data_IF_402937590127
#
_entry.id   IF_402937590127
#
_cell.length_a   1.000
_cell.length_b   1.000
_cell.length_c   1.000
_cell.angle_alpha   90.00
_cell.angle_beta   90.00
_cell.angle_gamma   90.00
#
_symmetry.space_group_name_H-M   'P 1'
#
loop_
_entity.id
_entity.type
_entity.pdbx_description
1 polymer ?
#
# COMPACT_ATOMS: atom_id res chain seq x y z
N UNK A 1 -15.25 15.46 18.33
CA UNK A 1 -14.58 14.88 16.98
C UNK A 1 -14.16 13.29 17.69
N UNK A 2 -14.86 12.28 17.67
CA UNK A 2 -14.63 11.17 17.78
C UNK A 2 -13.65 10.87 16.41
N UNK A 3 -12.40 10.46 16.69
CA UNK A 3 -11.92 9.18 15.77
C UNK A 3 -12.38 7.83 15.80
N UNK A 4 -12.86 7.20 14.89
CA UNK A 4 -13.85 6.44 14.67
C UNK A 4 -12.67 5.77 13.68
N UNK A 5 -11.90 5.10 14.44
CA UNK A 5 -10.87 4.31 13.22
C UNK A 5 -12.07 3.01 13.13
N UNK A 6 -12.80 3.01 12.08
CA UNK A 6 -13.52 2.23 11.89
C UNK A 6 -12.93 1.33 11.03
N UNK A 7 -13.32 -0.27 11.68
CA UNK A 7 -12.95 -1.61 11.04
C UNK A 7 -13.43 -1.20 9.59
N UNK A 8 -12.89 -2.03 8.98
CA UNK A 8 -13.76 -2.33 7.47
C UNK A 8 -15.08 -2.30 7.43
N UNK A 9 -15.91 -1.62 6.73
CA UNK A 9 -17.25 -1.05 6.61
C UNK A 9 -17.37 -2.58 5.91
N UNK A 10 -19.08 -2.80 6.34
CA UNK A 10 -19.55 -4.42 6.48
C UNK A 10 -20.79 -4.15 5.43
N UNK A 11 -20.86 -4.21 3.96
CA UNK A 11 -22.02 -4.17 3.27
C UNK A 11 -23.33 -4.96 3.29
N UNK A 12 -22.83 -5.93 3.49
CA UNK A 12 -23.93 -6.82 4.13
C UNK A 12 -23.79 -8.61 4.71
N UNK A 13 -24.43 -9.38 4.87
CA UNK A 13 -23.90 -10.62 5.70
C UNK A 13 -24.45 -11.03 4.69
N UNK A 14 -23.40 -12.27 4.08
CA UNK A 14 -23.90 -13.80 3.38
C UNK A 14 -24.68 -14.93 4.25
N UNK A 15 -25.60 -15.20 4.42
CA UNK A 15 -26.28 -15.94 6.06
C UNK A 15 -26.06 -17.28 5.65
N UNK A 16 -24.99 -17.94 5.57
CA UNK A 16 -24.40 -19.52 5.01
C UNK A 16 -23.03 -19.51 6.04
N UNK A 17 -22.89 -20.43 6.76
CA UNK A 17 -21.99 -21.14 8.14
C UNK A 17 -22.45 -19.95 9.48
N UNK A 18 -23.41 -19.39 9.32
CA UNK A 18 -23.28 -18.32 10.64
C UNK A 18 -23.07 -16.61 10.22
N UNK A 19 -23.13 -16.48 8.71
CA UNK A 19 -22.87 -14.67 8.87
C UNK A 19 -21.44 -14.73 8.41
N UNK A 20 -21.30 -15.12 6.31
CA UNK A 20 -19.96 -14.60 6.17
C UNK A 20 -20.48 -12.60 6.07
N UNK A 21 -19.68 -11.84 6.41
CA UNK A 21 -19.45 -10.37 6.17
C UNK A 21 -18.74 -10.16 4.95
N UNK A 22 -19.55 -9.35 4.01
CA UNK A 22 -19.00 -9.01 3.38
C UNK A 22 -18.81 -7.54 3.39
N UNK A 23 -17.15 -7.06 3.70
CA UNK A 23 -16.30 -5.81 3.81
C UNK A 23 -15.81 -5.36 2.45
N UNK A 24 -15.94 -4.01 2.77
CA UNK A 24 -15.52 -3.12 0.97
C UNK A 24 -13.83 -3.57 1.10
N UNK A 25 -13.36 -3.80 1.77
CA UNK A 25 -12.11 -4.58 1.28
C UNK A 25 -11.88 -5.89 0.54
N UNK A 26 -13.25 -6.78 0.99
CA UNK A 26 -13.14 -7.94 0.00
C UNK A 26 -13.64 -7.74 -1.53
N UNK A 27 -14.54 -6.48 -1.46
CA UNK A 27 -15.46 -6.45 -2.66
C UNK A 27 -13.89 -5.73 -3.66
N UNK A 28 -13.36 -4.97 -3.24
CA UNK A 28 -11.71 -4.11 -3.50
C UNK A 28 -11.40 -5.08 -4.25
N UNK A 29 -10.58 -6.05 -3.44
CA UNK A 29 -9.97 -7.65 -3.79
C UNK A 29 -10.33 -8.20 -4.81
N UNK A 30 -12.02 -8.75 -4.80
CA UNK A 30 -12.14 -9.07 -6.10
C UNK A 30 -12.43 -8.59 -7.62
N UNK A 31 -12.64 -6.56 -7.21
CA UNK A 31 -12.52 -5.91 -8.24
C UNK A 31 -10.70 -5.83 -8.97
N UNK A 32 -9.80 -6.20 -7.79
CA UNK A 32 -8.43 -6.00 -8.51
C UNK A 32 -8.49 -7.37 -9.04
N UNK A 33 -8.73 -8.54 -8.92
CA UNK A 33 -9.05 -9.56 -9.45
C UNK A 33 -9.19 -9.85 -10.35
N UNK A 34 -10.61 -9.16 -10.79
CA UNK A 34 -11.46 -9.06 -11.88
C UNK A 34 -10.53 -8.47 -13.38
N UNK A 35 -10.28 -6.62 -12.01
CA UNK A 35 -9.33 -6.35 -13.25
C UNK A 35 -8.29 -6.66 -13.72
N UNK A 36 -7.61 -7.51 -13.07
CA UNK A 36 -6.15 -8.23 -13.14
C UNK A 36 -6.60 -9.57 -14.11
N UNK A 37 -7.39 -9.84 -13.69
CA UNK A 37 -7.86 -11.48 -15.05
C UNK A 37 -8.06 -10.51 -17.01
N UNK A 38 -8.85 -9.39 -16.39
CA UNK A 38 -8.97 -9.24 -17.67
C UNK A 38 -7.92 -7.77 -18.17
N UNK A 39 -7.30 -7.51 -17.91
CA UNK A 39 -5.88 -6.94 -18.51
C UNK A 39 -5.32 -8.04 -19.02
N UNK A 40 -5.12 -9.25 -18.26
CA UNK A 40 -4.22 -10.54 -18.54
C UNK A 40 -4.75 -11.05 -19.94
N UNK A 41 -6.17 -11.02 -20.07
CA UNK A 41 -6.73 -11.57 -21.35
C UNK A 41 -6.37 -10.27 -22.38
N UNK A 42 -6.89 -9.16 -22.42
CA UNK A 42 -6.37 -8.19 -23.20
C UNK A 42 -5.44 -7.87 -23.64
N UNK A 43 -4.54 -8.11 -22.73
CA UNK A 43 -2.83 -7.88 -23.28
C UNK A 43 -2.00 -9.15 -23.79
N UNK A 44 -2.72 -10.50 -23.33
CA UNK A 44 -2.16 -11.69 -24.26
C UNK A 44 -2.82 -12.08 -25.16
N UNK A 45 -3.79 -10.91 -25.44
CA UNK A 45 -4.90 -11.59 -26.92
C UNK A 45 -4.26 -10.99 -28.43
N UNK A 46 -3.76 -11.52 -29.41
CA UNK A 46 -3.04 -11.08 -30.66
C UNK A 46 -2.17 -11.15 -30.51
N UNK A 47 -1.03 -11.23 -29.82
CA UNK A 47 0.50 -11.17 -29.38
C UNK A 47 1.30 -11.49 -30.73
N UNK A 48 2.02 -9.99 -31.60
CA UNK A 48 2.77 -9.89 -32.41
C UNK A 48 4.13 -10.46 -32.34
N UNK A 49 4.86 -11.39 -33.33
CA UNK A 49 6.14 -11.45 -33.48
C UNK A 49 7.46 -10.05 -33.70
N UNK A 50 6.70 -8.99 -34.29
CA UNK A 50 7.20 -7.54 -33.75
C UNK A 50 6.40 -7.21 -32.63
N UNK A 51 6.58 -6.70 -31.43
CA UNK A 51 5.82 -6.04 -30.89
C UNK A 51 5.39 -4.60 -31.28
N UNK A 52 4.20 -4.35 -30.98
CA UNK A 52 3.53 -2.96 -30.94
C UNK A 52 3.45 -2.05 -29.53
N UNK A 53 3.74 -1.10 -29.87
CA UNK A 53 3.84 -0.28 -28.06
C UNK A 53 3.54 -0.72 -26.73
N UNK A 54 2.19 -0.98 -27.17
CA UNK A 54 0.94 -1.56 -25.73
C UNK A 54 1.64 -3.12 -25.32
N UNK A 55 2.09 -3.74 -26.62
CA UNK A 55 2.65 -4.86 -25.93
C UNK A 55 4.24 -5.04 -25.58
N UNK A 56 5.09 -4.05 -26.48
CA UNK A 56 6.21 -3.38 -25.34
C UNK A 56 6.39 -3.15 -24.34
N UNK A 57 5.95 -2.67 -23.50
CA UNK A 57 4.97 -2.07 -22.21
C UNK A 57 4.60 -3.28 -21.31
N UNK A 58 4.09 -4.01 -21.76
CA UNK A 58 3.75 -5.70 -21.66
C UNK A 58 5.16 -6.45 -20.83
N UNK A 59 5.50 -6.25 -22.17
CA UNK A 59 6.81 -7.75 -21.99
C UNK A 59 7.92 -7.08 -21.13
N UNK A 60 8.94 -5.81 -21.50
CA UNK A 60 9.21 -5.13 -20.61
C UNK A 60 8.84 -4.86 -19.06
N UNK A 61 7.80 -5.06 -18.75
CA UNK A 61 7.21 -5.59 -17.47
C UNK A 61 7.02 -7.05 -17.15
N UNK A 62 7.05 -8.01 -18.39
CA UNK A 62 7.12 -9.42 -17.88
C UNK A 62 8.80 -9.56 -17.81
N UNK A 63 9.52 -9.24 -18.80
CA UNK A 63 10.64 -9.27 -18.15
C UNK A 63 11.32 -8.59 -17.43
N UNK A 64 11.26 -7.41 -16.54
CA UNK A 64 11.59 -6.99 -15.12
C UNK A 64 10.95 -8.18 -14.14
N UNK A 65 10.07 -8.77 -14.27
CA UNK A 65 9.41 -10.24 -13.40
C UNK A 65 10.52 -10.78 -13.59
N UNK A 66 10.99 -11.31 -14.44
CA UNK A 66 11.48 -12.52 -14.60
C UNK A 66 13.05 -12.52 -14.46
N UNK A 67 13.61 -11.27 -14.89
CA UNK A 67 14.88 -10.67 -13.99
C UNK A 67 15.04 -11.00 -12.55
N UNK A 68 13.94 -10.93 -11.93
CA UNK A 68 13.81 -10.20 -10.59
C UNK A 68 13.84 -11.91 -10.47
N UNK A 69 13.08 -12.87 -10.70
CA UNK A 69 13.13 -14.41 -10.69
C UNK A 69 14.12 -14.99 -10.62
N UNK A 70 15.14 -14.82 -11.83
CA UNK A 70 16.27 -15.23 -12.27
C UNK A 70 17.50 -14.95 -10.91
N UNK A 71 17.33 -13.35 -10.94
CA UNK A 71 18.69 -13.18 -10.01
C UNK A 71 18.64 -13.50 -8.55
N UNK A 72 16.81 -13.99 -7.94
CA UNK A 72 16.69 -14.36 -6.93
C UNK A 72 16.83 -16.09 -6.34
N UNK A 73 16.03 -16.67 -7.37
CA UNK A 73 16.03 -18.00 -7.29
C UNK A 73 16.92 -19.39 -8.37
N UNK A 74 17.46 -18.07 -9.12
CA UNK A 74 17.94 -19.00 -10.52
C UNK A 74 17.42 -19.25 -11.67
N UNK A 75 17.83 -19.56 -12.24
CA UNK A 75 17.14 -19.57 -14.03
C UNK A 75 16.66 -20.97 -14.56
N UNK A 76 16.79 -21.97 -13.80
CA UNK A 76 16.13 -23.25 -13.70
C UNK A 76 14.81 -22.88 -12.68
N UNK A 77 14.34 -22.41 -12.29
CA UNK A 77 13.34 -21.33 -11.14
C UNK A 77 12.15 -20.59 -12.65
N UNK A 78 12.34 -20.35 -13.33
CA UNK A 78 11.58 -19.25 -14.13
C UNK A 78 10.38 -19.69 -14.17
N UNK A 79 10.10 -20.44 -14.04
CA UNK A 79 8.67 -21.09 -14.11
C UNK A 79 7.45 -20.96 -13.17
N UNK A 80 8.49 -20.22 -11.69
CA UNK A 80 7.42 -19.77 -10.79
C UNK A 80 7.41 -17.96 -11.23
N UNK A 81 7.63 -17.54 -12.11
CA UNK A 81 7.70 -16.62 -12.51
C UNK A 81 6.14 -15.89 -12.71
N UNK A 82 5.04 -16.47 -13.13
CA UNK A 82 3.72 -16.09 -13.19
C UNK A 82 3.13 -16.08 -11.75
N UNK A 83 3.41 -16.78 -11.02
CA UNK A 83 3.02 -17.14 -9.86
C UNK A 83 3.71 -15.82 -8.80
N UNK A 84 4.98 -15.46 -8.78
CA UNK A 84 5.45 -14.36 -8.14
C UNK A 84 4.87 -12.84 -8.87
N UNK A 85 4.48 -12.98 -10.34
CA UNK A 85 3.96 -11.81 -10.95
C UNK A 85 2.63 -11.34 -11.05
N UNK A 86 1.79 -12.37 -10.33
CA UNK A 86 0.65 -12.52 -9.53
C UNK A 86 0.76 -11.55 -8.24
N UNK A 87 1.04 -12.12 -7.57
CA UNK A 87 1.33 -11.63 -6.07
C UNK A 87 1.98 -10.35 -6.16
N UNK A 88 2.74 -10.24 -6.98
CA UNK A 88 3.56 -8.59 -6.62
C UNK A 88 2.33 -7.73 -7.58
N UNK A 89 1.55 -7.78 -8.59
CA UNK A 89 0.62 -6.80 -8.97
C UNK A 89 -0.42 -6.89 -8.52
N UNK A 90 -0.89 -8.25 -7.90
CA UNK A 90 -2.36 -7.95 -7.01
C UNK A 90 -1.93 -7.48 -5.30
N UNK A 91 -0.59 -7.37 -4.74
CA UNK A 91 -0.11 -6.45 -3.53
C UNK A 91 -0.01 -5.03 -4.49
N UNK A 92 0.38 -4.61 -5.47
CA UNK A 92 0.44 -3.28 -5.87
C UNK A 92 -1.15 -2.48 -6.18
N UNK A 93 -1.89 -3.31 -7.09
CA UNK A 93 -3.27 -2.78 -6.99
C UNK A 93 -4.12 -3.07 -6.41
N UNK A 94 -3.62 -4.02 -5.24
CA UNK A 94 -4.38 -3.41 -4.04
C UNK A 94 -4.36 -2.91 -2.88
N UNK A 95 -2.95 -2.43 -2.90
CA UNK A 95 -2.82 -0.93 -2.43
C UNK A 95 -3.06 0.36 -3.15
N UNK A 96 -3.03 0.55 -4.15
CA UNK A 96 -3.34 1.35 -5.74
C UNK A 96 -4.93 1.63 -5.37
N UNK A 97 -5.35 0.54 -5.44
CA UNK A 97 -6.80 0.80 -4.88
C UNK A 97 -7.52 1.97 -4.02
N UNK A 98 -6.82 1.81 -3.06
CA UNK A 98 -6.90 3.42 -1.77
C UNK A 98 -7.11 4.52 -2.27
N UNK A 99 -6.08 4.59 -3.02
CA UNK A 99 -6.18 6.25 -4.01
C UNK A 99 -7.24 6.72 -4.14
N UNK A 100 -8.43 5.66 -4.90
CA UNK A 100 -9.44 6.16 -5.30
C UNK A 100 -10.28 7.02 -4.13
N UNK A 101 -9.89 6.78 -3.22
CA UNK A 101 -10.91 7.28 -2.06
C UNK A 101 -12.06 6.91 -1.78
N UNK A 102 -12.93 5.76 -2.53
CA UNK A 102 -14.09 5.18 -2.80
C UNK A 102 -14.21 3.93 -1.91
N UNK A 103 -13.16 3.24 -2.31
CA UNK A 103 -12.69 2.04 -1.85
C UNK A 103 -11.74 2.04 -0.65
N UNK A 104 -11.63 0.91 0.21
CA UNK A 104 -10.53 0.88 0.94
C UNK A 104 -9.57 -0.29 0.14
N UNK A 105 -8.07 -0.22 0.68
CA UNK A 105 -7.10 -0.68 0.27
C UNK A 105 -7.55 -2.08 0.42
N UNK A 106 -7.19 -3.22 -0.86
CA UNK A 106 -7.15 -4.35 0.07
C UNK A 106 -6.46 -5.21 1.22
N UNK A 107 -4.97 -4.21 1.03
CA UNK A 107 -3.99 -5.01 1.79
C UNK A 107 -4.00 -4.57 2.91
N UNK A 108 -4.72 -3.41 3.35
CA UNK A 108 -5.21 -3.05 4.91
C UNK A 108 -6.19 -3.83 5.77
N UNK A 109 -6.63 -5.09 4.70
CA UNK A 109 -6.94 -5.91 6.24
C UNK A 109 -6.37 -6.96 6.20
N UNK A 110 -5.84 -7.25 7.34
CA UNK A 110 -5.18 -8.77 7.90
C UNK A 110 -5.67 -9.85 6.99
N UNK A 111 -6.62 -9.94 6.70
CA UNK A 111 -7.33 -11.13 6.55
C UNK A 111 -6.80 -11.59 5.05
N UNK A 112 -6.91 -10.56 4.20
CA UNK A 112 -6.17 -10.90 2.68
C UNK A 112 -4.72 -11.14 2.99
N UNK A 113 -4.11 -10.32 3.53
CA UNK A 113 -3.24 -10.52 3.25
C UNK A 113 -2.32 -11.95 4.13
N UNK A 114 -2.85 -12.66 5.11
CA UNK A 114 -2.12 -13.44 5.72
C UNK A 114 -2.79 -14.74 4.79
N UNK A 115 -3.72 -14.98 4.03
CA UNK A 115 -4.26 -15.64 3.04
C UNK A 115 -3.10 -15.81 2.28
N UNK A 116 -2.55 -14.84 1.71
CA UNK A 116 -0.87 -14.79 0.83
C UNK A 116 -0.19 -15.49 1.38
N UNK A 117 0.27 -14.83 2.72
CA UNK A 117 1.16 -15.44 3.41
C UNK A 117 1.31 -17.36 3.94
N UNK A 118 0.24 -17.72 4.12
CA UNK A 118 -0.65 -18.92 3.88
C UNK A 118 -0.64 -19.66 3.22
N UNK A 119 -0.78 -19.08 1.51
CA UNK A 119 -0.53 -19.53 0.74
C UNK A 119 1.10 -20.11 0.23
N UNK A 120 1.70 -19.21 0.76
CA UNK A 120 3.25 -19.77 0.33
C UNK A 120 3.78 -20.51 1.15
N UNK A 121 3.48 -20.30 2.34
CA UNK A 121 3.96 -21.29 3.54
C UNK A 121 3.66 -22.62 3.20
N UNK A 122 1.98 -22.65 3.03
CA UNK A 122 1.72 -24.06 2.16
C UNK A 122 2.53 -24.64 1.12
N UNK A 123 2.79 -24.04 0.08
CA UNK A 123 3.74 -24.18 -1.18
C UNK A 123 4.91 -24.61 -0.66
N UNK A 124 6.09 -23.91 0.63
CA UNK A 124 7.05 -23.82 1.26
C UNK A 124 6.81 -25.25 1.58
N UNK A 125 6.13 -25.49 2.98
CA UNK A 125 5.82 -27.02 3.05
C UNK A 125 5.46 -28.26 2.17
N UNK A 126 4.99 -27.84 0.65
CA UNK A 126 5.00 -29.01 -0.07
C UNK A 126 5.91 -29.50 -0.62
N UNK A 127 6.67 -28.26 -0.75
CA UNK A 127 7.74 -28.37 -1.93
C UNK A 127 9.12 -29.40 -0.52
N UNK A 128 8.92 -28.91 0.42
CA UNK A 128 10.16 -29.81 1.74
C UNK A 128 9.77 -31.48 1.39
N UNK A 129 8.40 -30.98 2.48
CA UNK A 129 7.37 -32.80 1.94
C UNK A 129 7.93 -33.35 1.05
N UNK A 130 7.72 -33.01 -0.12
CA UNK A 130 8.06 -33.62 -1.83
C UNK A 130 9.32 -33.88 -1.82
N UNK A 131 10.08 -32.62 -1.16
CA UNK A 131 11.60 -33.55 -1.79
C UNK A 131 12.26 -34.37 -0.83
N UNK A 132 12.11 -33.87 0.70
CA UNK A 132 12.34 -34.65 1.82
C UNK A 132 11.33 -35.81 2.69
N UNK A 133 10.55 -36.12 2.03
CA UNK A 133 9.60 -36.50 2.83
C UNK A 133 9.17 -36.52 3.79
N UNK A 134 7.99 -36.53 4.38
CA UNK A 134 7.54 -36.11 5.62
C UNK A 134 8.23 -36.81 6.93
N UNK A 135 9.00 -37.68 6.92
CA UNK A 135 9.99 -37.97 8.40
C UNK A 135 11.00 -36.49 7.96
N UNK A 136 11.60 -36.54 6.86
CA UNK A 136 12.53 -35.76 6.30
C UNK A 136 11.87 -33.84 6.97
N UNK A 137 11.17 -33.71 6.42
CA UNK A 137 10.80 -32.52 7.34
C UNK A 137 10.71 -32.09 8.56
N UNK A 138 9.82 -33.44 9.18
CA UNK A 138 9.86 -33.10 10.25
C UNK A 138 10.95 -33.69 10.91
N UNK A 139 11.92 -34.34 10.44
CA UNK A 139 13.81 -34.34 11.48
C UNK A 139 14.30 -33.11 11.21
N UNK A 140 14.19 -32.03 9.65
CA UNK A 140 14.51 -30.84 9.49
C UNK A 140 14.28 -29.56 10.84
N UNK A 141 13.29 -29.94 11.18
CA UNK A 141 12.76 -29.00 12.31
C UNK A 141 13.86 -28.93 14.01
N UNK A 142 14.65 -30.62 13.69
CA UNK A 142 15.65 -30.73 14.69
C UNK A 142 17.11 -30.18 14.39
N UNK A 143 17.14 -29.95 12.92
CA UNK A 143 18.67 -29.86 12.55
C UNK A 143 19.02 -27.90 13.04
N UNK A 144 20.21 -28.24 13.10
CA UNK A 144 21.75 -28.57 13.19
C UNK A 144 21.44 -29.99 14.70
N UNK A 145 21.03 -29.33 15.92
CA UNK A 145 20.58 -29.38 16.65
C UNK A 145 19.41 -29.71 17.34
N UNK A 146 19.13 -30.75 18.24
CA UNK A 146 17.83 -30.93 18.83
C UNK A 146 17.23 -29.70 20.09
N UNK A 147 18.30 -29.53 20.72
CA UNK A 147 17.67 -28.24 21.71
C UNK A 147 18.10 -26.93 20.41
N UNK A 148 17.68 -26.65 19.58
CA UNK A 148 17.07 -25.52 18.10
C UNK A 148 15.84 -26.04 17.62
N UNK A 149 15.34 -27.26 18.25
CA UNK A 149 13.80 -27.71 17.95
C UNK A 149 12.50 -26.69 18.30
N UNK A 150 12.59 -26.50 19.08
CA UNK A 150 11.49 -24.92 19.43
C UNK A 150 11.83 -23.63 18.50
N UNK A 151 12.97 -24.02 18.67
CA UNK A 151 13.20 -22.27 18.14
C UNK A 151 12.84 -22.20 16.25
N UNK A 152 13.32 -23.59 16.15
CA UNK A 152 12.80 -23.93 14.30
C UNK A 152 11.45 -23.80 14.51
N UNK A 153 10.58 -24.27 15.25
CA UNK A 153 8.63 -24.64 15.39
C UNK A 153 8.28 -22.93 15.22
N UNK A 154 9.14 -22.31 16.18
CA UNK A 154 8.35 -20.82 16.67
C UNK A 154 8.82 -19.97 15.01
N UNK A 155 10.28 -20.12 14.54
CA UNK A 155 10.69 -19.57 13.13
C UNK A 155 9.64 -20.07 12.25
N UNK A 156 8.88 -21.10 11.99
CA UNK A 156 8.10 -21.23 10.93
C UNK A 156 6.85 -20.94 11.20
N UNK A 157 5.75 -20.75 12.76
CA UNK A 157 5.17 -20.21 12.25
C UNK A 157 5.17 -18.93 12.68
N UNK A 158 5.97 -17.93 12.82
CA UNK A 158 6.68 -16.67 13.04
C UNK A 158 6.73 -16.00 11.77
N UNK A 159 7.37 -16.66 10.95
CA UNK A 159 7.59 -16.39 9.13
C UNK A 159 6.35 -15.58 8.76
N UNK A 160 5.60 -16.32 8.34
CA UNK A 160 4.18 -15.93 7.55
C UNK A 160 2.93 -14.98 8.55
N UNK A 161 3.32 -15.27 9.29
CA UNK A 161 2.95 -14.00 10.47
C UNK A 161 3.73 -12.65 9.67
N UNK A 162 5.04 -12.50 10.42
CA UNK A 162 6.23 -11.48 10.26
C UNK A 162 5.58 -10.91 8.70
N UNK A 163 5.62 -11.65 7.56
CA UNK A 163 5.18 -11.32 6.47
C UNK A 163 4.12 -10.83 6.33
N UNK A 164 2.63 -10.77 6.75
CA UNK A 164 1.04 -10.42 6.79
C UNK A 164 1.35 -9.75 7.81
N UNK A 165 1.89 -9.46 8.73
CA UNK A 165 1.85 -7.75 9.84
C UNK A 165 2.62 -7.07 9.06
N UNK A 166 4.02 -7.29 8.81
CA UNK A 166 5.04 -6.30 7.75
C UNK A 166 3.78 -5.24 6.56
N UNK A 167 2.99 -6.38 6.00
CA UNK A 167 2.14 -5.61 4.59
C UNK A 167 1.25 -4.72 4.95
N UNK A 168 0.62 -5.84 6.12
CA UNK A 168 -0.96 -4.79 6.94
C UNK A 168 -0.33 -3.76 7.62
N UNK A 169 0.40 -3.59 8.38
CA UNK A 169 0.54 -3.17 9.46
C UNK A 169 1.98 -1.72 8.37
N UNK A 170 2.14 -1.18 7.33
CA UNK A 170 2.38 -0.56 6.92
C UNK A 170 1.16 0.55 6.17
N UNK A 171 0.42 -0.72 5.53
CA UNK A 171 -0.68 0.31 4.96
C UNK A 171 -2.01 0.99 5.47
N UNK A 172 -2.16 -0.26 6.82
CA UNK A 172 -2.92 0.35 7.51
C UNK A 172 -2.87 1.19 8.64
N UNK A 173 -1.43 0.87 8.73
CA UNK A 173 -1.24 1.98 9.83
C UNK A 173 -0.47 3.37 9.22
N UNK A 174 -0.23 3.25 8.02
CA UNK A 174 -0.11 4.60 6.98
C UNK A 174 -1.72 5.13 6.88
N UNK A 175 -2.58 4.40 6.56
CA UNK A 175 -4.02 5.03 7.01
C UNK A 175 -4.71 5.67 8.30
N UNK A 176 -3.99 5.01 9.26
CA UNK A 176 -4.28 5.59 11.21
C UNK A 176 -3.32 6.67 11.10
N UNK A 177 -2.28 6.91 10.77
CA UNK A 177 -1.38 7.91 11.20
C UNK A 177 -1.76 9.05 9.77
N UNK A 178 -2.12 8.72 8.73
CA UNK A 178 -3.00 9.74 7.73
C UNK A 178 -4.43 10.13 8.43
N UNK A 179 -5.07 9.79 9.02
CA UNK A 179 -6.18 10.30 9.66
C UNK A 179 -6.33 10.47 10.52
N UNK A 180 -4.80 10.72 11.43
CA UNK A 180 -4.74 11.72 12.90
C UNK A 180 -4.24 12.59 12.45
N UNK A 181 -3.41 12.77 11.63
CA UNK A 181 -2.65 14.23 11.37
C UNK A 181 -3.99 14.88 10.20
N UNK A 182 -4.96 14.35 10.16
CA UNK A 182 -5.66 15.29 9.26
C UNK A 182 -7.32 15.61 10.50
N UNK A 183 -7.39 14.94 11.62
CA UNK A 183 -8.19 15.39 12.37
C UNK A 183 -7.36 16.52 13.38
N UNK A 184 -5.87 16.12 13.43
CA UNK A 184 -5.32 17.39 14.44
C UNK A 184 -5.13 18.52 13.11
N UNK A 185 -4.68 18.25 12.06
CA UNK A 185 -4.93 19.62 11.06
C UNK A 185 -6.51 20.17 10.82
N UNK A 186 -7.28 19.61 10.86
CA UNK A 186 -8.33 20.13 11.15
C UNK A 186 -9.03 20.60 12.47
N UNK A 187 -8.51 20.09 13.37
CA UNK A 187 -8.98 20.98 14.53
C UNK A 187 -7.79 22.47 14.93
N UNK A 188 -6.62 22.00 14.45
CA UNK A 188 -6.12 23.07 14.56
C UNK A 188 -6.43 24.83 13.29
N UNK A 189 -6.76 24.17 12.19
CA UNK A 189 -7.76 24.84 10.74
C UNK A 189 -8.81 25.21 12.17
N UNK A 190 -9.62 24.77 12.20
CA UNK A 190 -10.62 25.30 13.24
C UNK A 190 -10.36 25.93 14.01
N UNK A 191 -9.56 25.96 15.20
CA UNK A 191 -8.97 27.20 15.91
C UNK A 191 -8.61 28.67 15.35
N UNK A 192 -7.62 28.49 14.12
CA UNK A 192 -7.27 29.45 13.71
C UNK A 192 -8.44 30.19 12.74
N UNK A 193 -9.11 29.62 12.35
CA UNK A 193 -10.06 30.40 11.98
C UNK A 193 -11.48 30.94 12.71
N UNK A 194 -11.50 30.30 14.01
CA UNK A 194 -12.47 30.56 14.88
C UNK A 194 -11.54 31.65 15.79
N UNK A 195 -10.60 32.05 16.21
CA UNK A 195 -9.83 32.75 16.76
C UNK A 195 -9.80 34.31 15.24
N UNK A 196 -9.42 33.79 13.98
CA UNK A 196 -9.62 35.07 13.03
C UNK A 196 -11.53 35.69 13.01
N UNK A 197 -11.90 34.38 12.79
CA UNK A 197 -13.74 35.11 13.12
C UNK A 197 -13.71 35.70 14.11
N UNK A 198 -13.53 35.40 15.09
CA UNK A 198 -13.66 36.12 16.56
C UNK A 198 -13.68 37.51 16.43
N UNK A 199 -11.95 37.88 15.69
CA UNK A 199 -12.05 39.36 15.83
C UNK A 199 -12.43 39.90 14.52
N UNK A 200 -13.43 39.79 14.07
CA UNK A 200 -14.04 40.08 12.77
C UNK A 200 -13.45 40.01 11.44
N UNK A 201 -14.24 40.72 10.79
CA UNK A 201 -13.51 41.07 9.06
C UNK A 201 -12.05 41.81 9.28
N UNK A 202 -11.42 42.25 10.30
CA UNK A 202 -10.05 42.86 10.48
C UNK A 202 -9.39 42.40 10.02
N UNK A 203 -9.18 41.30 10.75
CA UNK A 203 -7.85 39.90 10.60
C UNK A 203 -7.81 39.11 9.89
N UNK A 204 -8.75 39.00 9.15
CA UNK A 204 -8.93 38.51 7.76
C UNK A 204 -8.73 39.38 6.20
N UNK A 205 -9.07 40.51 6.82
CA UNK A 205 -8.64 41.86 5.60
C UNK A 205 -7.30 42.10 5.29
N UNK A 206 -6.57 42.19 6.99
CA UNK A 206 -5.04 42.54 7.32
C UNK A 206 -4.10 40.79 6.63
N UNK A 207 -4.47 39.88 6.40
CA UNK A 207 -4.21 38.87 6.44
C UNK A 207 -3.79 38.88 4.85
N UNK A 208 -5.39 39.15 4.14
CA UNK A 208 -5.06 39.34 2.58
C UNK A 208 -4.10 40.35 2.28
N UNK A 209 -4.22 41.86 2.72
CA UNK A 209 -3.09 42.40 2.67
C UNK A 209 -1.94 42.38 2.80
N UNK A 210 -1.53 41.53 3.66
CA UNK A 210 0.09 40.84 4.14
C UNK A 210 0.59 39.81 3.14
N UNK A 211 -0.39 38.84 2.64
CA UNK A 211 -0.49 38.07 1.69
C UNK A 211 -0.16 38.64 0.18
N UNK A 212 -0.91 39.75 -0.03
CA UNK A 212 -0.84 40.12 -1.35
C UNK A 212 0.46 41.25 -1.13
N UNK A 213 0.98 41.98 -0.27
CA UNK A 213 2.39 41.87 -0.17
C UNK A 213 3.53 41.46 -0.52
N UNK A 214 3.46 40.09 0.14
CA UNK A 214 4.24 38.97 0.41
C UNK A 214 4.35 38.97 -1.28
N UNK A 215 3.49 38.28 -1.73
CA UNK A 215 3.12 38.40 -2.75
C UNK A 215 3.89 38.93 -4.35
N UNK A 216 3.79 40.33 -3.73
CA UNK A 216 4.31 41.63 -4.59
C UNK A 216 5.96 40.95 -4.59
N UNK A 217 6.46 41.38 -3.17
CA UNK A 217 7.39 41.15 -2.74
C UNK A 217 8.14 40.09 -3.74
N UNK A 218 7.58 38.96 -3.80
CA UNK A 218 8.28 37.88 -4.39
C UNK A 218 8.50 37.98 -5.89
N UNK A 219 7.48 38.81 -6.57
CA UNK A 219 7.73 39.15 -7.95
C UNK A 219 8.98 40.26 -7.85
N UNK A 220 9.36 41.18 -6.70
CA UNK A 220 10.57 42.14 -6.68
C UNK A 220 11.80 41.37 -6.74
N UNK A 221 11.25 40.51 -5.77
CA UNK A 221 13.01 39.75 -5.34
C UNK A 221 13.26 38.41 -5.68
N UNK A 222 12.39 37.39 -6.18
CA UNK A 222 11.99 36.41 -6.53
C UNK A 222 12.43 35.43 -5.63
N UNK A 223 12.24 35.76 -4.44
CA UNK A 223 12.50 34.82 -3.42
C UNK A 223 11.23 33.70 -3.13
N UNK A 224 11.32 31.93 -3.34
CA UNK A 224 10.34 31.21 -3.63
C UNK A 224 9.38 30.90 -2.57
N UNK A 225 9.86 31.58 -1.15
CA UNK A 225 9.08 31.37 0.30
C UNK A 225 8.46 32.37 0.40
N UNK A 226 8.89 33.33 0.15
CA UNK A 226 8.02 34.66 0.05
C UNK A 226 6.46 34.59 -0.65
N UNK A 227 6.68 33.72 -1.92
CA UNK A 227 5.38 33.52 -2.54
C UNK A 227 4.59 32.37 -1.89
N UNK A 228 5.16 31.62 -1.14
CA UNK A 228 4.13 30.13 -0.17
C UNK A 228 3.80 30.84 0.61
N UNK A 229 4.35 32.00 1.78
CA UNK A 229 4.16 32.25 2.87
C UNK A 229 2.76 33.25 2.39
N UNK A 230 3.04 33.91 0.96
CA UNK A 230 1.75 35.09 0.78
C UNK A 230 0.68 34.41 0.45
N UNK A 231 0.93 33.54 -1.00
CA UNK A 231 0.14 32.51 -0.65
C UNK A 231 -0.96 31.86 0.69
N UNK A 232 -0.10 31.29 1.14
CA UNK A 232 -0.68 30.59 2.60
C UNK A 232 -1.59 31.68 3.22
N UNK A 233 -1.24 33.08 3.73
CA UNK A 233 -1.72 33.84 4.55
C UNK A 233 -3.19 34.98 3.63
N UNK A 234 -2.80 34.89 2.34
CA UNK A 234 -4.48 34.84 1.79
C UNK A 234 -5.25 33.67 1.61
N UNK A 235 -4.68 32.37 1.32
CA UNK A 235 -5.67 31.80 1.52
C UNK A 235 -6.50 31.41 3.29
N UNK A 236 -5.53 31.88 4.37
CA UNK A 236 -5.88 31.87 5.46
C UNK A 236 -6.89 32.84 6.04
N UNK A 237 -6.67 33.83 5.21
CA UNK A 237 -7.47 35.18 5.54
C UNK A 237 -8.61 35.33 4.59
N UNK A 238 -8.46 35.12 3.64
CA UNK A 238 -9.87 34.75 2.50
C UNK A 238 -11.24 33.85 3.14
N UNK A 239 -10.68 32.66 3.69
CA UNK A 239 -10.98 31.12 4.27
C UNK A 239 -11.92 31.63 5.67
N UNK A 240 -10.74 32.87 6.32
CA UNK A 240 -11.27 33.42 7.79
C UNK A 240 -12.43 34.56 7.96
N UNK A 241 -12.22 35.21 6.34
CA UNK A 241 -13.67 36.20 6.28
C UNK A 241 -14.16 35.62 5.70
N UNK A 242 -14.81 34.51 5.19
CA UNK A 242 -15.72 34.00 4.68
C UNK A 242 -16.52 33.05 6.03
N UNK A 243 -15.76 32.96 6.57
CA UNK A 243 -16.54 32.27 7.83
C UNK A 243 -16.55 32.79 8.97
N UNK A 244 -15.87 34.80 9.30
CA UNK A 244 -16.70 35.55 9.72
C UNK A 244 -17.70 36.34 9.70
N UNK A 245 -18.08 36.25 8.04
CA UNK A 245 -19.47 36.06 7.24
C UNK A 245 -20.72 35.18 7.30
N UNK A 246 -20.34 34.37 8.11
CA UNK A 246 -21.11 32.70 7.99
C UNK A 246 -21.63 32.47 6.92
N UNK A 247 -20.76 32.51 5.62
CA UNK A 247 -20.97 31.82 4.69
C UNK A 247 -20.38 30.69 4.57
N UNK A 248 -19.08 30.26 5.14
CA UNK A 248 -18.42 28.66 5.54
C UNK A 248 -18.13 28.64 6.87
N UNK A 249 -18.54 27.46 7.31
CA UNK A 249 -17.83 27.11 8.71
C UNK A 249 -17.22 25.52 8.18
N UNK A 250 -16.19 25.66 9.22
CA UNK A 250 -15.36 24.75 9.47
C UNK A 250 -14.51 23.80 8.67
N UNK A 251 -13.96 24.35 7.47
CA UNK A 251 -13.69 24.03 6.31
C UNK A 251 -12.22 23.72 7.00
N UNK A 252 -11.27 22.36 6.69
CA UNK A 252 -10.18 22.19 7.25
C UNK A 252 -9.02 22.80 6.49
N UNK A 253 -8.55 23.97 6.19
CA UNK A 253 -7.73 24.43 5.15
C UNK A 253 -6.26 23.65 5.22
N UNK A 254 -5.74 23.53 6.49
CA UNK A 254 -5.14 23.24 7.05
C UNK A 254 -4.56 21.56 6.80
N UNK A 255 -5.42 21.25 6.58
CA UNK A 255 -5.13 19.37 6.05
C UNK A 255 -6.08 19.14 4.73
N UNK A 256 -5.81 20.65 3.49
CA UNK A 256 -6.02 20.43 2.34
C UNK A 256 -5.13 19.75 1.82
N UNK A 257 -3.52 19.76 2.45
CA UNK A 257 -2.29 19.71 1.07
C UNK A 257 -1.66 18.21 1.79
N UNK A 258 -1.36 18.52 3.47
CA UNK A 258 -0.32 17.76 3.97
C UNK A 258 -1.15 16.01 4.19
N UNK A 259 -2.15 15.93 4.02
CA UNK A 259 -2.74 14.75 4.02
C UNK A 259 -2.62 13.85 3.11
N UNK A 260 -2.71 14.52 1.19
CA UNK A 260 -2.80 13.88 0.76
C UNK A 260 -1.49 13.57 -0.14
N UNK A 261 -0.52 14.22 0.75
CA UNK A 261 1.03 14.14 0.00
C UNK A 261 1.61 12.45 1.12
N UNK A 262 0.75 12.49 2.25
CA UNK A 262 1.19 11.74 3.25
C UNK A 262 0.42 10.07 2.43
N UNK A 263 -1.09 10.26 2.14
CA UNK A 263 -1.50 9.32 1.17
C UNK A 263 -0.82 8.68 0.49
N UNK A 264 -0.52 9.60 -0.69
CA UNK A 264 0.43 9.69 -1.61
C UNK A 264 1.38 8.72 -0.92
N UNK A 265 2.57 9.10 -0.09
CA UNK A 265 3.54 8.68 0.36
C UNK A 265 3.25 6.94 0.88
N UNK A 266 2.27 6.36 1.63
CA UNK A 266 1.86 5.35 2.23
C UNK A 266 1.25 4.35 1.11
N UNK A 267 0.31 4.94 0.19
CA UNK A 267 -0.43 4.18 -0.34
C UNK A 267 0.46 3.93 -1.77
N UNK A 268 0.90 4.74 -1.85
CA UNK A 268 1.82 4.74 -3.39
C UNK A 268 3.25 4.04 -3.49
N UNK A 269 3.97 4.98 -2.15
CA UNK A 269 5.57 4.49 -2.29
C UNK A 269 5.67 3.41 -1.36
N UNK A 270 4.96 3.49 -0.23
CA UNK A 270 4.88 2.08 0.91
C UNK A 270 4.58 0.92 -0.22
N UNK A 271 3.26 1.31 -0.34
CA UNK A 271 2.44 0.27 -1.02
C UNK A 271 3.50 -0.98 -1.48
N UNK A 272 4.29 0.07 -2.50
CA UNK A 272 4.80 -0.98 -4.04
C UNK A 272 6.59 -1.20 -3.25
N UNK A 273 6.62 -0.56 -2.44
CA UNK A 273 7.99 -1.32 -1.91
C UNK A 273 7.71 -2.53 -1.13
N UNK A 274 6.48 -2.70 0.07
CA UNK A 274 5.95 -3.42 0.43
C UNK A 274 5.65 -4.62 -0.63
N UNK A 275 5.10 -4.20 -1.68
CA UNK A 275 4.17 -5.32 -2.76
C UNK A 275 6.05 -6.21 -2.77
N UNK A 276 7.03 -5.43 -3.59
CA UNK A 276 8.37 -5.79 -3.86
C UNK A 276 8.91 -6.68 -2.82
N UNK A 277 9.04 -6.04 -1.67
CA UNK A 277 9.69 -6.96 -0.54
C UNK A 277 8.65 -8.23 0.06
N UNK A 278 7.39 -8.06 -0.47
CA UNK A 278 6.38 -9.32 -0.07
C UNK A 278 6.94 -10.26 -1.39
N UNK A 279 7.05 -9.98 -2.46
CA UNK A 279 7.39 -10.66 -3.46
C UNK A 279 9.08 -11.57 -3.37
N UNK A 280 9.90 -10.52 -3.11
CA UNK A 280 11.71 -11.31 -2.44
C UNK A 280 11.11 -12.11 -1.91
N UNK A 281 10.59 -12.06 -0.41
CA UNK A 281 10.73 -12.87 0.22
C UNK A 281 10.33 -14.45 0.07
N UNK A 282 9.47 -13.79 -0.57
CA UNK A 282 8.15 -15.13 -1.29
C UNK A 282 9.08 -15.91 -2.23
N UNK A 283 10.02 -15.95 -3.07
CA UNK A 283 11.24 -16.03 -3.81
C UNK A 283 12.01 -16.74 -3.23
N UNK A 284 12.48 -15.65 -2.07
CA UNK A 284 13.65 -16.57 -1.00
C UNK A 284 13.54 -17.52 0.00
N UNK A 285 11.78 -17.45 0.14
CA UNK A 285 11.73 -18.96 0.78
C UNK A 285 11.47 -20.00 0.09
N UNK A 286 10.90 -19.56 -0.55
CA UNK A 286 10.02 -20.61 -2.03
C UNK A 286 11.50 -21.41 -2.41
N UNK A 287 12.11 -20.72 -2.65
CA UNK A 287 14.10 -21.19 -3.53
C UNK A 287 14.72 -21.76 -2.33
N UNK A 288 14.96 -21.78 -1.17
CA UNK A 288 14.92 -22.40 -0.59
C UNK A 288 14.49 -23.69 0.39
N UNK A 289 13.07 -23.93 -0.44
CA UNK A 289 12.63 -24.90 -0.21
C UNK A 289 12.38 -25.67 -1.32
N UNK A 290 13.11 -25.40 -2.29
CA UNK A 290 13.97 -26.76 -3.37
C UNK A 290 14.79 -27.10 -3.41
N UNK A 291 14.95 -27.83 -4.24
CA UNK A 291 16.53 -28.94 -4.26
C UNK A 291 17.67 -27.65 -5.07
N UNK A 292 18.93 -28.45 -4.62
CA UNK A 292 19.62 -27.57 -5.47
C UNK A 292 19.55 -28.20 -6.99
N UNK A 293 20.20 -27.12 -8.03
CA UNK A 293 20.18 -27.52 -9.19
C UNK A 293 21.36 -28.80 -9.59
N UNK A 294 21.25 -29.45 -10.03
CA UNK A 294 21.96 -30.71 -10.24
C UNK A 294 23.06 -30.15 -11.48
N UNK A 295 24.23 -30.74 -11.12
CA UNK A 295 25.78 -30.46 -12.41
C UNK A 295 25.12 -30.48 -13.74
N UNK A 296 24.01 -30.85 -13.79
CA UNK A 296 23.07 -31.17 -15.46
C UNK A 296 22.60 -30.12 -15.85
N UNK A 297 22.42 -29.02 -14.87
CA UNK A 297 21.45 -27.74 -15.42
C UNK A 297 22.23 -26.76 -15.21
N UNK A 298 23.56 -26.76 -14.78
CA UNK A 298 23.83 -25.55 -14.55
C UNK A 298 25.27 -25.22 -15.93
N UNK A 299 25.08 -26.65 -16.91
CA UNK A 299 26.35 -26.33 -17.88
C UNK A 299 25.09 -25.93 -19.13
#
# INVERSE_FOLDING_TARGET
MELEVTGAFIYFEIPIFGGIPVTQTMVSFLLVTILLCWASIYFGKDLKMRPDGKQVLVEKGIMMLRTMVVETMGEHNVHWTPFIGTIFLSSICGSLIGLTGFLRSATADISCVIVWALMVTAIIWYNNIKNNGFVGWLKGFTEPIVVMTPMNIVSEIAQPLSMAFRHFGNVAGGGVITSIIYAALSAASAGILNLIAKSGWLMGSVLILAGAALIVLWKSKKKLVALIFGIVCAVIGIFGLLQGLGILSGVPILALGVPAVLSCYFDLFSGFVQAYVFSLLTMVYISGSLPEPTAAETN
#
